data_IF_804172039053
#
_entry.id   IF_804172039053
#
_cell.length_a   1.000
_cell.length_b   1.000
_cell.length_c   1.000
_cell.angle_alpha   90.00
_cell.angle_beta   90.00
_cell.angle_gamma   90.00
#
_symmetry.space_group_name_H-M   'P 1'
#
loop_
_entity.id
_entity.type
_entity.pdbx_description
1 polymer ?
#
# COMPACT_ATOMS: atom_id res chain seq x y z
N UNK A 1 -7.78 -27.30 16.56
CA UNK A 1 -7.68 -26.06 16.77
C UNK A 1 -8.94 -25.60 17.08
N UNK A 2 -9.04 -24.66 17.90
CA UNK A 2 -10.46 -24.05 18.54
C UNK A 2 -10.84 -22.50 17.33
N UNK A 3 -11.98 -22.89 16.96
CA UNK A 3 -12.35 -21.92 15.96
C UNK A 3 -13.21 -20.72 16.77
N UNK A 4 -12.95 -19.47 16.51
CA UNK A 4 -13.95 -18.22 17.31
C UNK A 4 -15.24 -18.86 17.03
N UNK A 5 -16.24 -18.60 18.17
CA UNK A 5 -17.37 -18.73 18.00
C UNK A 5 -18.28 -17.71 16.94
N UNK A 6 -19.64 -17.33 16.63
CA UNK A 6 -20.45 -16.42 16.50
C UNK A 6 -20.48 -15.40 17.30
N UNK A 7 -20.65 -15.79 18.83
CA UNK A 7 -20.58 -14.43 19.79
C UNK A 7 -19.30 -13.61 20.16
N UNK A 8 -17.74 -14.57 19.86
CA UNK A 8 -16.81 -14.03 19.97
C UNK A 8 -16.26 -13.22 18.51
N UNK A 9 -16.96 -13.28 17.29
CA UNK A 9 -16.77 -12.87 16.23
C UNK A 9 -17.40 -11.51 15.86
N UNK A 10 -18.67 -11.70 16.25
CA UNK A 10 -20.05 -10.31 16.30
C UNK A 10 -19.13 -9.14 17.68
N UNK A 11 -18.60 -10.21 18.78
CA UNK A 11 -17.74 -9.08 19.47
C UNK A 11 -16.69 -7.86 18.99
N UNK A 12 -16.01 -8.53 17.99
CA UNK A 12 -14.81 -7.83 17.61
C UNK A 12 -15.14 -7.49 16.23
N UNK A 13 -16.33 -7.27 15.86
CA UNK A 13 -16.95 -6.58 14.58
C UNK A 13 -16.85 -7.46 13.50
N UNK A 14 -16.66 -8.90 13.46
CA UNK A 14 -16.90 -9.58 12.36
C UNK A 14 -18.09 -10.34 12.04
N UNK A 15 -18.65 -10.30 11.13
CA UNK A 15 -19.93 -10.80 10.48
C UNK A 15 -19.76 -12.22 10.50
N UNK A 16 -18.36 -12.92 9.58
CA UNK A 16 -18.55 -14.48 9.88
C UNK A 16 -16.65 -15.02 10.21
N UNK A 17 -16.83 -16.19 9.78
CA UNK A 17 -15.64 -16.79 9.97
C UNK A 17 -14.72 -16.76 9.23
N UNK A 18 -15.42 -16.23 7.74
CA UNK A 18 -15.18 -15.99 6.68
C UNK A 18 -14.45 -14.36 6.19
N UNK A 19 -15.11 -13.66 6.95
CA UNK A 19 -14.74 -12.21 7.28
C UNK A 19 -13.32 -12.17 8.06
N UNK A 20 -13.75 -12.60 9.22
CA UNK A 20 -12.00 -12.77 9.66
C UNK A 20 -11.03 -13.12 9.55
N UNK A 21 -11.21 -14.64 8.64
CA UNK A 21 -9.93 -14.77 7.53
C UNK A 21 -9.49 -14.07 7.01
N UNK A 22 -10.54 -13.21 6.33
CA UNK A 22 -10.32 -12.40 4.90
C UNK A 22 -10.02 -10.83 5.02
N UNK A 23 -9.99 -10.57 6.63
CA UNK A 23 -10.53 -8.84 7.22
C UNK A 23 -9.61 -8.22 5.99
N UNK A 24 -8.57 -8.38 5.42
CA UNK A 24 -7.91 -7.15 4.35
C UNK A 24 -8.61 -6.68 3.54
N UNK A 25 -9.39 -8.01 2.79
CA UNK A 25 -9.71 -7.77 1.65
C UNK A 25 -10.97 -6.70 1.48
N UNK A 26 -11.88 -6.37 3.35
CA UNK A 26 -12.63 -5.89 3.26
C UNK A 26 -12.87 -3.78 3.80
N UNK A 27 -13.22 -3.10 2.99
CA UNK A 27 -12.73 -1.45 3.26
C UNK A 27 -13.29 -1.10 4.97
N UNK A 28 -14.27 -1.59 5.60
CA UNK A 28 -14.45 -1.34 6.59
C UNK A 28 -12.94 -1.83 7.64
N UNK A 29 -12.77 -2.90 7.42
CA UNK A 29 -11.45 -3.28 8.49
C UNK A 29 -10.00 -3.43 7.67
N UNK A 30 -9.60 -3.05 6.98
CA UNK A 30 -8.03 -2.55 6.58
C UNK A 30 -8.11 -1.39 5.48
N UNK A 31 -6.98 -0.89 5.62
CA UNK A 31 -6.77 0.39 4.47
C UNK A 31 -6.33 0.00 3.07
N UNK A 32 -6.32 -1.49 2.69
CA UNK A 32 -6.11 -1.86 1.47
C UNK A 32 -4.82 -1.82 1.10
N UNK A 33 -4.29 -2.38 0.02
CA UNK A 33 -2.97 -2.75 -0.22
C UNK A 33 -2.28 -1.33 -0.32
N UNK A 34 -2.69 -0.03 -0.80
CA UNK A 34 -1.82 1.02 -0.23
C UNK A 34 -1.27 0.96 1.74
N UNK A 35 -2.08 0.97 2.41
CA UNK A 35 -1.67 0.91 3.89
C UNK A 35 -1.02 -0.30 4.39
N UNK A 36 -1.87 -1.72 4.03
CA UNK A 36 -1.44 -2.67 4.43
C UNK A 36 0.04 -3.23 4.05
N UNK A 37 0.59 -2.61 2.47
CA UNK A 37 1.68 -3.29 2.10
C UNK A 37 2.51 -1.88 1.51
N UNK A 38 1.65 -0.70 1.28
CA UNK A 38 2.67 0.44 1.21
C UNK A 38 3.24 1.22 1.92
N UNK A 39 2.81 1.53 2.95
CA UNK A 39 2.55 2.57 3.80
C UNK A 39 4.15 2.58 4.48
N UNK A 40 4.99 1.85 4.85
CA UNK A 40 6.00 1.45 5.06
C UNK A 40 7.45 1.89 4.03
N UNK A 41 7.12 1.63 2.59
CA UNK A 41 7.82 2.33 1.89
C UNK A 41 7.45 3.90 1.41
N UNK A 42 6.34 4.44 1.38
CA UNK A 42 5.86 5.57 1.47
C UNK A 42 6.90 6.49 2.40
N UNK A 43 6.71 5.83 3.53
CA UNK A 43 7.00 6.58 4.36
C UNK A 43 8.97 6.70 4.05
N UNK A 44 9.26 5.91 3.78
CA UNK A 44 11.14 5.62 3.25
C UNK A 44 11.03 6.98 2.57
N UNK A 45 10.02 7.11 1.39
CA UNK A 45 10.36 8.39 1.03
C UNK A 45 10.25 10.17 2.05
N UNK A 46 9.25 10.01 2.51
CA UNK A 46 9.03 11.07 3.37
C UNK A 46 10.33 11.31 4.10
N UNK A 47 11.19 9.97 4.59
CA UNK A 47 12.35 10.00 5.54
C UNK A 47 13.69 10.57 4.87
N UNK A 48 13.58 10.09 3.78
CA UNK A 48 14.74 10.16 2.98
C UNK A 48 15.07 12.14 2.34
N UNK A 49 13.44 12.01 1.57
CA UNK A 49 13.26 13.15 1.24
C UNK A 49 13.26 14.56 2.17
N UNK A 50 13.53 14.17 3.73
CA UNK A 50 12.90 15.06 4.86
C UNK A 50 11.97 15.89 4.86
N UNK A 51 10.74 15.42 4.47
CA UNK A 51 9.34 16.24 3.40
C UNK A 51 7.98 15.95 3.29
N UNK A 52 6.82 16.37 3.68
CA UNK A 52 5.69 15.20 3.57
C UNK A 52 5.56 15.71 2.14
N UNK A 53 4.59 14.12 1.20
CA UNK A 53 3.78 14.91 0.44
C UNK A 53 2.95 16.29 -0.32
N UNK A 54 2.99 17.20 -1.03
CA UNK A 54 2.16 18.05 -0.98
C UNK A 54 0.98 18.17 -1.85
N UNK A 55 0.96 16.75 -2.46
CA UNK A 55 -0.06 16.19 -3.71
C UNK A 55 0.44 14.25 -3.98
N UNK A 56 -0.72 14.02 -4.28
CA UNK A 56 -0.97 12.78 -4.77
C UNK A 56 -1.65 12.67 -5.87
N UNK A 57 -0.99 11.89 -7.25
CA UNK A 57 -2.09 11.17 -8.35
C UNK A 57 -2.02 9.44 -8.28
N UNK A 58 -3.03 9.55 -7.82
CA UNK A 58 -3.21 7.78 -7.78
C UNK A 58 -4.01 7.22 -8.66
N UNK A 59 -3.97 6.32 -9.58
CA UNK A 59 -5.14 5.36 -10.57
C UNK A 59 -4.63 3.95 -9.90
N UNK A 60 -5.86 2.85 -10.02
CA UNK A 60 -5.87 1.41 -9.01
C UNK A 60 -6.77 1.23 -9.62
N UNK A 61 -7.25 -0.31 -9.40
CA UNK A 61 -8.24 -0.76 -10.23
C UNK A 61 -8.40 -2.48 -9.50
N UNK A 62 -9.75 -2.92 -9.57
CA UNK A 62 -9.67 -4.46 -8.55
C UNK A 62 -10.34 -5.07 -10.08
N UNK A 63 -9.21 -5.57 -11.11
CA UNK A 63 -9.47 -6.09 -12.23
C UNK A 63 -9.08 -7.97 -11.85
N UNK A 64 -8.78 -8.31 -11.09
CA UNK A 64 -8.49 -9.83 -10.68
C UNK A 64 -9.36 -10.34 -10.02
N UNK A 65 -9.43 -9.98 -8.87
CA UNK A 65 -10.09 -11.07 -7.73
C UNK A 65 -11.65 -9.74 -7.40
N UNK A 66 -12.85 -10.18 -7.67
CA UNK A 66 -14.31 -9.70 -8.20
C UNK A 66 -14.53 -9.45 -7.22
N UNK A 67 -14.30 -10.07 -5.57
CA UNK A 67 -15.22 -10.56 -4.66
C UNK A 67 -14.49 -9.20 -3.31
N UNK A 68 -13.43 -8.85 -3.60
CA UNK A 68 -12.44 -8.17 -3.04
C UNK A 68 -12.87 -6.93 -2.55
N UNK A 69 -13.11 -6.19 -1.66
CA UNK A 69 -13.82 -4.44 -1.65
C UNK A 69 -12.26 -3.81 -2.82
N UNK A 70 -11.23 -3.64 -1.47
CA UNK A 70 -9.99 -2.91 -2.03
C UNK A 70 -9.85 -3.31 -3.44
N UNK A 71 -8.85 -2.21 -4.16
CA UNK A 71 -7.93 -2.54 -5.58
C UNK A 71 -6.78 -3.93 -5.04
N UNK A 72 -6.28 -4.30 -6.34
CA UNK A 72 -5.62 -5.16 -6.05
C UNK A 72 -4.39 -4.95 -6.98
N UNK A 73 -4.57 -3.48 -7.51
CA UNK A 73 -3.13 -3.05 -7.76
C UNK A 73 -3.83 -1.35 -8.13
N UNK A 74 -2.36 -0.63 -7.44
CA UNK A 74 -2.41 0.91 -7.19
C UNK A 74 -1.19 1.06 -7.33
N UNK A 75 -0.84 2.43 -8.04
CA UNK A 75 0.03 3.31 -8.93
C UNK A 75 -0.18 4.67 -8.31
N UNK A 76 0.63 5.02 -7.75
CA UNK A 76 0.56 6.81 -6.77
C UNK A 76 1.97 7.51 -7.01
N UNK A 77 2.05 9.12 -7.74
CA UNK A 77 3.22 9.87 -8.05
C UNK A 77 2.47 10.97 -6.80
N UNK A 78 3.83 10.67 -5.84
CA UNK A 78 4.13 11.55 -4.99
C UNK A 78 4.19 12.88 -5.50
N UNK A 79 4.22 14.47 -5.13
CA UNK A 79 5.00 15.42 -5.29
C UNK A 79 5.19 15.92 -3.76
N UNK A 80 6.39 16.29 -3.76
CA UNK A 80 7.26 17.17 -2.63
C UNK A 80 7.80 18.01 -2.90
N UNK A 81 8.01 18.86 -2.11
CA UNK A 81 8.83 20.31 -2.39
C UNK A 81 9.43 19.96 -0.83
N UNK A 82 10.83 19.64 -1.37
CA UNK A 82 12.07 19.41 -0.39
C UNK A 82 12.56 20.76 -0.09
N UNK A 83 13.56 20.89 0.54
CA UNK A 83 14.52 21.97 0.74
C UNK A 83 16.02 22.26 -0.01
N UNK A 84 16.19 21.31 -1.36
CA UNK A 84 16.81 21.08 -2.19
C UNK A 84 16.13 21.63 -3.52
N UNK A 85 14.78 21.58 -3.14
CA UNK A 85 13.95 21.39 -5.19
C UNK A 85 12.72 20.41 -4.54
N UNK A 86 11.91 20.44 -6.29
CA UNK A 86 10.96 19.68 -6.14
C UNK A 86 11.87 18.22 -6.21
N UNK A 87 10.77 17.79 -6.17
CA UNK A 87 10.84 15.98 -6.19
C UNK A 87 9.44 15.44 -6.42
N UNK A 88 9.89 13.82 -7.01
CA UNK A 88 8.28 13.52 -7.02
C UNK A 88 8.99 11.47 -6.73
N UNK A 89 8.33 11.44 -6.03
CA UNK A 89 8.44 9.82 -5.69
C UNK A 89 7.20 8.84 -6.44
N UNK A 90 7.27 7.77 -7.08
CA UNK A 90 6.54 6.52 -7.95
C UNK A 90 6.58 5.58 -7.19
N UNK A 91 5.28 5.28 -6.29
CA UNK A 91 5.10 4.28 -5.67
C UNK A 91 3.79 3.21 -6.73
N UNK A 92 4.47 2.01 -6.45
CA UNK A 92 3.22 0.88 -7.10
C UNK A 92 2.99 -0.32 -6.18
N UNK A 93 1.79 -0.98 -6.06
CA UNK A 93 1.35 -1.79 -5.12
C UNK A 93 0.70 -3.13 -6.19
N UNK A 94 1.35 -4.27 -6.80
CA UNK A 94 0.28 -4.63 -7.66
C UNK A 94 0.75 -5.94 -7.17
N UNK A 95 -0.92 -7.10 -6.67
CA UNK A 95 -0.94 -8.35 -6.00
C UNK A 95 -1.04 -9.69 -6.71
N UNK A 96 -1.25 -8.85 -8.00
CA UNK A 96 -1.98 -9.91 -8.74
C UNK A 96 -0.48 -9.95 -10.40
N UNK A 97 0.90 -10.18 -10.11
CA UNK A 97 1.44 -10.11 -11.37
C UNK A 97 2.48 -10.99 -10.78
N UNK A 98 2.60 -12.02 -12.09
CA UNK A 98 4.41 -12.90 -11.45
C UNK A 98 5.39 -12.65 -11.24
N UNK A 99 6.22 -11.28 -11.75
CA UNK A 99 6.55 -10.67 -11.97
C UNK A 99 6.75 -8.90 -11.77
N UNK A 100 7.02 -8.48 -11.02
CA UNK A 100 6.48 -7.06 -10.86
C UNK A 100 8.06 -6.14 -10.75
N UNK A 101 9.45 -6.49 -10.16
CA UNK A 101 10.07 -5.73 -10.29
C UNK A 101 10.70 -6.38 -8.67
N UNK A 102 10.28 -6.48 -7.65
CA UNK A 102 11.00 -7.41 -6.55
C UNK A 102 10.02 -5.77 -5.60
N UNK A 103 10.75 -5.85 -4.00
CA UNK A 103 10.55 -4.73 -3.01
C UNK A 103 11.88 -3.72 -3.13
N UNK A 104 11.70 -2.83 -3.78
CA UNK A 104 13.14 -2.36 -3.05
C UNK A 104 12.74 -0.54 -3.81
N UNK A 105 13.41 0.55 -3.31
CA UNK A 105 13.66 1.95 -3.48
C UNK A 105 14.94 2.29 -4.07
N UNK A 106 14.57 2.75 -5.41
CA UNK A 106 15.55 4.10 -5.81
C UNK A 106 15.43 5.52 -5.68
N UNK A 107 16.62 6.07 -5.19
CA UNK A 107 16.75 7.14 -4.98
C UNK A 107 17.56 8.26 -6.13
N UNK A 108 17.13 8.50 -7.14
CA UNK A 108 18.42 9.29 -8.81
C UNK A 108 18.17 10.76 -8.28
N UNK A 109 19.75 10.75 -8.12
CA UNK A 109 19.73 11.99 -8.59
C UNK A 109 21.26 12.76 -9.92
N UNK A 110 21.48 14.09 -9.95
CA UNK A 110 22.28 14.08 -10.99
C UNK A 110 23.27 13.36 -11.05
N UNK A 111 24.01 13.36 -9.67
CA UNK A 111 25.33 12.64 -9.40
C UNK A 111 25.73 11.15 -9.15
N UNK A 112 24.12 10.57 -8.76
CA UNK A 112 24.33 9.09 -8.67
C UNK A 112 22.87 8.98 -8.43
N UNK A 113 22.95 7.13 -8.47
CA UNK A 113 21.66 6.71 -7.51
C UNK A 113 21.75 5.46 -7.05
N UNK A 114 20.98 5.55 -6.07
CA UNK A 114 20.86 4.75 -5.01
C UNK A 114 19.93 3.53 -5.20
N UNK A 115 20.46 2.42 -4.91
CA UNK A 115 19.12 1.13 -4.81
C UNK A 115 19.08 0.23 -3.68
N UNK A 116 17.69 0.52 -2.93
CA UNK A 116 18.08 -0.45 -1.50
C UNK A 116 17.06 -1.59 -1.57
N UNK A 117 16.92 -2.90 -1.34
CA UNK A 117 16.34 -3.65 -1.11
C UNK A 117 16.24 -4.60 0.18
#
# INVERSE_FOLDING_TARGET
>A
RILPDDKTLAKYGFADLHQFFNWRVYRDLSGGPISDLGAHQIDIFNWFLGAQPKSVMASGGRNFFKEREHFDNVMCIFEYDTPEGGARAFYQVLTTTSAGGGYYEAFMGTEGTIEIS
#
